data_IF_783199853900
#
_entry.id   IF_783199853900
#
_cell.length_a   1.000
_cell.length_b   1.000
_cell.length_c   1.000
_cell.angle_alpha   90.00
_cell.angle_beta   90.00
_cell.angle_gamma   90.00
#
_symmetry.space_group_name_H-M   'P 1'
#
loop_
_entity.id
_entity.type
_entity.pdbx_description
1 polymer ?
#
# COMPACT_ATOMS: atom_id res chain seq x y z
N UNK A 1 6.85 -3.65 5.62
CA UNK A 1 7.61 -3.74 4.80
C UNK A 1 5.90 -3.43 3.73
N UNK A 2 6.21 -2.95 2.59
CA UNK A 2 5.33 -2.77 1.41
C UNK A 2 5.57 -3.63 -0.09
N UNK A 3 4.85 -3.27 -0.82
CA UNK A 3 5.35 -3.97 -1.99
C UNK A 3 4.18 -3.30 -2.81
N UNK A 4 4.22 -2.23 -4.31
CA UNK A 4 3.74 -1.21 -5.20
C UNK A 4 3.87 -1.86 -6.80
N UNK A 5 3.27 -2.39 -7.11
CA UNK A 5 3.02 -2.58 -8.95
C UNK A 5 2.73 -1.64 -9.79
N UNK A 6 3.03 -0.93 -10.92
CA UNK A 6 2.40 -0.70 -11.87
C UNK A 6 2.52 -1.10 -13.34
N UNK A 7 1.30 -1.02 -13.66
CA UNK A 7 1.40 -1.75 -15.50
C UNK A 7 0.46 -0.88 -16.37
N UNK A 8 1.88 0.01 -16.98
CA UNK A 8 1.13 0.39 -18.41
C UNK A 8 -0.10 -0.09 -19.47
N UNK A 9 -0.53 0.85 -20.13
CA UNK A 9 -1.46 0.56 -21.40
C UNK A 9 -0.60 -0.37 -22.17
N UNK A 10 0.12 -0.51 -22.30
CA UNK A 10 0.98 -1.51 -23.41
C UNK A 10 1.40 -2.48 -23.43
N UNK A 11 1.30 -2.85 -21.93
CA UNK A 11 1.21 -4.43 -20.95
C UNK A 11 0.26 -5.02 -20.62
N UNK A 12 -1.32 -4.04 -20.37
CA UNK A 12 -2.09 -4.37 -19.92
C UNK A 12 -3.04 -4.89 -21.08
N UNK A 13 -4.46 -5.59 -20.84
CA UNK A 13 -5.27 -6.15 -21.68
C UNK A 13 -6.34 -5.22 -22.93
N UNK A 14 -6.81 -4.46 -21.54
CA UNK A 14 -7.27 -3.26 -22.15
C UNK A 14 -6.87 -2.26 -22.36
N UNK A 15 -5.86 -1.59 -22.23
CA UNK A 15 -4.82 -0.70 -22.81
C UNK A 15 -4.98 0.38 -21.43
N UNK A 16 -5.57 0.37 -20.35
CA UNK A 16 -5.58 1.29 -18.82
C UNK A 16 -4.31 0.59 -18.06
N UNK A 17 -3.76 1.80 -17.88
CA UNK A 17 -2.65 2.07 -16.30
C UNK A 17 -3.34 1.37 -15.61
N UNK A 18 -2.31 0.26 -14.54
CA UNK A 18 -3.42 -0.42 -13.42
C UNK A 18 -1.86 -0.18 -12.32
N UNK A 19 -2.44 0.36 -11.01
CA UNK A 19 -1.43 0.50 -9.80
C UNK A 19 -2.05 -0.71 -8.97
N UNK A 20 -1.06 -1.42 -8.03
CA UNK A 20 -1.08 -2.38 -7.16
C UNK A 20 -0.52 -1.84 -6.33
N UNK A 21 -1.10 -1.92 -5.08
CA UNK A 21 -0.37 -1.75 -3.62
C UNK A 21 -0.79 -2.57 -2.55
N UNK A 22 0.07 -3.20 -1.84
CA UNK A 22 -0.12 -3.40 -0.38
C UNK A 22 0.87 -2.67 0.52
N UNK A 23 -0.26 -2.08 1.61
CA UNK A 23 0.67 -1.26 2.62
C UNK A 23 0.74 -2.37 3.92
N UNK A 24 1.80 -2.60 3.93
CA UNK A 24 2.49 -3.60 5.31
C UNK A 24 2.79 -2.72 6.57
N UNK A 25 1.91 -2.96 7.59
CA UNK A 25 2.12 -2.00 8.48
C UNK A 25 2.10 -3.06 9.96
N UNK A 26 1.98 -2.63 11.49
CA UNK A 26 2.09 -3.40 12.44
C UNK A 26 0.97 -4.15 12.32
N UNK A 27 0.41 -5.15 13.01
CA UNK A 27 -0.52 -5.98 13.12
C UNK A 27 -2.11 -5.08 13.47
N UNK A 28 -1.74 -4.22 14.55
CA UNK A 28 -2.69 -3.62 15.08
C UNK A 28 -3.07 -2.06 14.75
N UNK A 29 -2.52 -1.51 13.87
CA UNK A 29 -2.31 -0.71 12.91
C UNK A 29 -3.13 -0.38 12.15
N UNK A 30 -4.25 -0.70 12.65
CA UNK A 30 -5.42 -0.57 11.41
C UNK A 30 -5.73 0.54 10.45
N UNK A 31 -5.90 -0.32 8.91
CA UNK A 31 -6.00 0.96 7.92
C UNK A 31 -7.19 1.45 7.88
N UNK A 32 -7.64 3.06 7.59
CA UNK A 32 -8.58 3.82 7.27
C UNK A 32 -8.79 4.48 5.90
N UNK A 33 -10.29 3.73 5.39
CA UNK A 33 -10.40 4.35 3.85
C UNK A 33 -11.01 5.57 4.59
N UNK A 34 -10.23 7.01 3.73
CA UNK A 34 -11.51 8.25 3.68
C UNK A 34 -11.21 9.25 2.46
N UNK A 35 -12.30 9.53 1.91
CA UNK A 35 -12.38 10.57 1.16
C UNK A 35 -12.54 11.81 1.41
N UNK A 36 -11.90 12.59 0.95
CA UNK A 36 -11.78 14.09 1.25
C UNK A 36 -12.22 14.90 0.27
N UNK A 37 -13.23 16.13 -0.18
CA UNK A 37 -13.46 16.52 -1.23
C UNK A 37 -13.07 17.50 -1.57
N UNK A 38 -12.54 17.82 -2.86
CA UNK A 38 -11.62 19.53 -3.52
C UNK A 38 -12.51 20.38 -2.25
N UNK A 39 -11.63 21.13 -1.90
CA UNK A 39 -11.87 22.71 -1.83
C UNK A 39 -11.21 23.66 -1.83
N UNK A 40 -11.80 24.81 -1.67
CA UNK A 40 -10.92 26.27 -1.70
C UNK A 40 -10.51 27.00 -0.61
N UNK A 41 -9.35 27.33 -0.42
CA UNK A 41 -8.56 28.00 0.92
C UNK A 41 -8.64 29.17 0.88
N UNK A 42 -8.43 30.00 1.75
CA UNK A 42 -8.36 31.30 2.09
C UNK A 42 -6.75 31.90 1.90
N UNK A 43 -6.57 32.86 1.42
CA UNK A 43 -5.24 33.34 0.99
C UNK A 43 -4.37 32.87 2.69
N UNK A 44 -3.48 32.83 2.41
CA UNK A 44 -2.18 32.57 3.58
C UNK A 44 -2.57 31.50 4.53
N UNK A 45 -4.26 30.85 4.46
CA UNK A 45 -3.90 29.71 5.22
C UNK A 45 -2.52 28.44 5.33
N UNK A 46 -3.11 27.46 6.33
CA UNK A 46 -2.10 26.77 6.66
C UNK A 46 -2.42 25.15 7.02
N UNK A 47 -1.68 23.88 6.63
CA UNK A 47 -2.73 22.84 6.88
C UNK A 47 -1.69 22.23 7.91
N UNK A 48 -2.04 21.38 8.25
CA UNK A 48 -1.50 20.65 9.66
C UNK A 48 -1.35 19.42 9.15
N UNK A 49 -0.13 18.88 8.62
CA UNK A 49 0.35 17.55 8.63
C UNK A 49 0.79 17.13 9.76
N UNK A 50 1.60 16.08 9.77
CA UNK A 50 1.68 14.94 10.54
C UNK A 50 2.16 15.55 11.97
N UNK A 51 3.16 16.07 12.05
CA UNK A 51 4.18 16.65 12.73
C UNK A 51 4.66 18.01 12.05
N UNK A 52 4.81 18.63 11.32
CA UNK A 52 4.63 20.03 10.65
C UNK A 52 3.40 21.17 10.13
N UNK A 53 3.91 22.21 10.15
CA UNK A 53 2.56 22.59 9.36
C UNK A 53 3.07 23.66 8.08
N UNK A 54 2.52 23.99 6.98
CA UNK A 54 2.68 24.35 5.88
C UNK A 54 1.70 25.70 5.38
N UNK A 55 2.29 26.28 4.15
CA UNK A 55 1.71 26.90 3.79
C UNK A 55 0.48 26.22 3.07
N UNK A 56 -0.96 26.08 2.63
CA UNK A 56 -1.78 26.18 1.88
C UNK A 56 -2.17 26.34 0.71
N UNK A 57 -2.36 25.61 -0.17
CA UNK A 57 -2.49 26.10 -2.08
C UNK A 57 -3.96 26.85 -1.86
N UNK A 58 -4.32 27.41 -2.74
CA UNK A 58 -5.71 27.93 -2.66
C UNK A 58 -6.72 26.78 -3.26
N UNK A 59 -6.25 25.81 -4.23
CA UNK A 59 -7.20 25.13 -4.39
C UNK A 59 -6.65 23.33 -4.09
N UNK A 60 -7.77 22.56 -3.76
CA UNK A 60 -7.13 21.05 -3.50
C UNK A 60 -8.01 20.24 -3.91
N UNK A 61 -7.40 18.96 -4.82
CA UNK A 61 -8.41 18.11 -5.23
C UNK A 61 -9.09 16.69 -4.46
N UNK A 62 -10.33 16.27 -4.93
CA UNK A 62 -10.77 15.40 -4.03
C UNK A 62 -9.77 14.36 -3.84
N UNK A 63 -9.66 13.35 -2.70
CA UNK A 63 -8.83 12.57 -2.71
C UNK A 63 -9.83 11.80 -2.05
N UNK A 64 -9.17 9.88 -2.47
CA UNK A 64 -8.97 8.74 -1.69
C UNK A 64 -7.97 8.04 -1.17
N UNK A 65 -7.84 7.92 -0.06
CA UNK A 65 -7.06 8.02 0.88
C UNK A 65 -7.08 6.99 1.57
N UNK A 66 -5.92 5.75 1.96
CA UNK A 66 -6.15 4.72 2.58
C UNK A 66 -4.44 4.46 3.31
N UNK A 67 -5.16 4.90 4.60
CA UNK A 67 -4.08 5.45 5.65
C UNK A 67 -3.95 4.71 7.31
N UNK A 68 -3.12 4.42 7.61
CA UNK A 68 -2.99 4.15 9.26
C UNK A 68 -3.85 5.48 9.88
N UNK A 69 -4.75 4.89 10.81
CA UNK A 69 -5.66 5.66 11.53
C UNK A 69 -5.29 6.58 12.13
N UNK A 70 -3.76 6.54 12.35
CA UNK A 70 -3.58 8.12 13.48
C UNK A 70 -2.19 9.17 12.78
N UNK A 71 -1.71 8.86 11.57
CA UNK A 71 -0.90 10.25 10.98
C UNK A 71 -1.75 10.97 9.76
N UNK A 72 -1.62 11.87 10.17
CA UNK A 72 -2.42 13.07 8.56
C UNK A 72 -2.35 12.65 7.23
N UNK A 73 -1.28 12.16 6.61
CA UNK A 73 -1.05 11.60 4.86
C UNK A 73 -1.60 9.65 5.37
N UNK A 74 -1.36 9.42 4.13
CA UNK A 74 -1.60 8.23 3.79
C UNK A 74 -0.71 7.08 3.02
N UNK A 75 -0.54 5.81 3.04
CA UNK A 75 0.31 4.71 2.26
C UNK A 75 0.04 4.97 1.34
N UNK A 76 -1.18 5.45 0.57
CA UNK A 76 -1.28 4.99 -0.62
C UNK A 76 -3.19 5.61 -0.94
N UNK A 77 -3.20 5.88 -2.23
CA UNK A 77 -4.56 6.80 -2.57
C UNK A 77 -4.59 6.88 -3.96
N UNK A 78 -5.83 8.03 -4.35
CA UNK A 78 -6.39 8.57 -5.67
C UNK A 78 -6.73 10.10 -5.90
N UNK A 79 -6.55 10.79 -6.81
CA UNK A 79 -7.54 11.98 -6.66
C UNK A 79 -8.35 12.26 -8.04
N UNK A 80 -9.14 12.97 -7.93
CA UNK A 80 -10.26 13.38 -8.91
C UNK A 80 -9.67 13.28 -10.43
N UNK A 81 -8.19 13.58 -10.64
CA UNK A 81 -7.42 13.87 -11.76
C UNK A 81 -7.15 12.73 -12.15
N UNK A 82 -7.40 11.12 -11.73
CA UNK A 82 -6.97 10.13 -11.77
C UNK A 82 -5.35 9.81 -11.55
N UNK A 83 -4.74 11.10 -10.59
CA UNK A 83 -3.30 10.81 -9.73
C UNK A 83 -3.74 9.74 -8.92
N UNK A 84 -2.67 8.80 -9.04
CA UNK A 84 -2.62 7.67 -8.23
C UNK A 84 -1.03 7.25 -7.20
N UNK A 85 -1.14 7.49 -6.38
CA UNK A 85 0.35 7.27 -5.02
C UNK A 85 0.23 5.81 -4.40
N UNK A 86 1.54 5.32 -4.19
CA UNK A 86 1.79 4.24 -3.35
C UNK A 86 2.95 4.51 -3.01
N UNK A 87 3.48 4.72 -1.70
CA UNK A 87 4.73 4.76 -0.91
C UNK A 87 5.24 3.47 -0.34
N UNK A 88 6.42 3.27 -0.40
CA UNK A 88 7.64 2.70 0.69
C UNK A 88 8.63 2.97 1.25
N UNK A 89 8.70 2.57 2.60
CA UNK A 89 9.65 2.85 3.23
C UNK A 89 11.07 1.85 3.00
N UNK A 90 12.17 3.09 2.68
CA UNK A 90 13.27 2.66 2.14
C UNK A 90 14.74 3.52 3.12
N UNK A 91 15.72 2.83 3.59
CA UNK A 91 16.32 3.16 4.62
C UNK A 91 17.61 3.39 3.36
N UNK A 92 18.37 4.34 4.09
CA UNK A 92 19.76 4.92 3.13
C UNK A 92 20.75 5.27 4.58
N UNK A 93 22.11 5.38 3.78
CA UNK A 93 22.70 6.21 4.54
C UNK A 93 22.86 7.41 4.81
N UNK A 94 22.21 8.35 4.32
CA UNK A 94 22.20 9.37 4.88
C UNK A 94 21.40 9.78 5.99
N UNK A 95 21.32 10.16 6.77
CA UNK A 95 20.96 10.90 8.37
C UNK A 95 20.01 11.25 8.16
N UNK A 96 18.65 10.84 9.19
CA UNK A 96 17.53 11.36 9.59
C UNK A 96 17.59 12.87 10.07
N UNK A 97 16.72 14.08 9.16
CA UNK A 97 16.67 15.28 9.87
C UNK A 97 16.53 14.92 11.46
N UNK A 98 16.90 15.90 12.22
CA UNK A 98 17.21 16.04 13.66
C UNK A 98 15.42 16.39 13.99
N UNK A 99 14.83 17.39 13.23
CA UNK A 99 13.56 18.46 13.52
C UNK A 99 12.52 17.19 12.60
N UNK A 100 11.42 17.69 13.33
CA UNK A 100 10.18 17.20 12.35
C UNK A 100 10.24 18.04 10.71
N UNK A 101 9.63 16.49 9.80
CA UNK A 101 9.79 17.10 8.74
C UNK A 101 8.49 16.84 8.07
N UNK A 102 8.30 16.55 6.71
CA UNK A 102 6.82 15.76 6.25
C UNK A 102 7.26 14.12 6.25
N UNK A 103 7.07 13.35 6.75
CA UNK A 103 7.09 12.05 6.17
C UNK A 103 6.29 11.69 4.83
N UNK A 104 6.73 10.53 4.07
CA UNK A 104 6.19 10.28 2.70
C UNK A 104 5.04 10.24 2.89
N UNK A 105 4.33 9.70 3.71
CA UNK A 105 3.01 9.49 3.80
C UNK A 105 2.02 11.23 3.85
N UNK A 106 2.96 11.97 4.16
CA UNK A 106 2.31 13.41 3.65
C UNK A 106 2.52 14.25 2.55
N UNK A 107 3.62 13.62 2.19
CA UNK A 107 4.03 14.09 0.96
C UNK A 107 3.49 13.36 -0.32
N UNK A 108 3.20 12.41 0.16
CA UNK A 108 2.34 11.60 -0.84
C UNK A 108 1.06 12.10 -0.87
N UNK A 109 0.48 12.36 0.08
CA UNK A 109 -1.20 13.17 0.64
C UNK A 109 -1.14 14.64 -0.58
N UNK A 110 -0.27 15.02 -0.22
CA UNK A 110 -0.05 16.75 -0.58
C UNK A 110 0.11 16.72 -1.79
N UNK A 111 0.55 15.40 -2.43
CA UNK A 111 0.79 15.97 -4.00
C UNK A 111 -0.21 15.04 -4.73
N UNK A 112 -1.00 14.12 -4.44
CA UNK A 112 -2.73 13.95 -4.43
C UNK A 112 -3.58 14.97 -4.75
N UNK A 113 -3.65 15.70 -3.44
CA UNK A 113 -4.34 16.92 -3.33
C UNK A 113 -3.99 18.50 -3.93
N UNK A 114 -2.79 18.37 -4.56
CA UNK A 114 -2.33 19.42 -5.08
C UNK A 114 -1.94 19.07 -6.95
N UNK A 115 -1.88 17.98 -7.43
CA UNK A 115 -1.30 17.39 -8.80
C UNK A 115 -2.41 17.12 -9.56
N UNK A 116 -2.68 17.34 -11.02
CA UNK A 116 -3.57 16.43 -12.29
C UNK A 116 -2.73 15.44 -13.16
N UNK A 117 -1.67 15.36 -12.82
CA UNK A 117 -0.38 14.27 -13.41
C UNK A 117 0.33 13.93 -12.83
N UNK A 118 0.83 12.52 -12.89
CA UNK A 118 1.82 11.72 -11.86
C UNK A 118 3.32 12.57 -12.19
N UNK A 119 3.26 13.33 -13.30
CA UNK A 119 4.31 14.11 -13.63
C UNK A 119 4.23 15.13 -12.84
N UNK A 120 2.86 16.07 -12.45
CA UNK A 120 3.04 17.19 -11.70
C UNK A 120 3.26 16.85 -10.28
N UNK A 121 2.67 15.63 -9.92
CA UNK A 121 2.91 15.05 -8.41
C UNK A 121 4.45 14.65 -7.78
N UNK A 122 5.55 13.66 -8.99
CA UNK A 122 6.34 14.13 -8.76
C UNK A 122 6.60 15.53 -8.24
N UNK A 123 6.92 16.66 -9.23
CA UNK A 123 7.30 17.72 -9.11
C UNK A 123 7.13 18.72 -7.51
N UNK A 124 5.85 18.46 -7.43
CA UNK A 124 5.17 18.47 -6.11
C UNK A 124 5.77 18.06 -4.90
N UNK A 125 6.13 16.53 -4.95
CA UNK A 125 6.77 15.79 -4.05
C UNK A 125 7.96 16.32 -4.05
N UNK A 126 8.61 17.10 -5.03
CA UNK A 126 10.43 16.56 -5.19
C UNK A 126 10.47 18.52 -4.42
N UNK A 127 9.83 19.19 -4.70
CA UNK A 127 9.58 20.70 -4.05
C UNK A 127 9.29 20.62 -2.61
N UNK A 128 8.37 19.74 -2.33
CA UNK A 128 8.27 19.79 -0.88
C UNK A 128 8.97 19.37 0.03
N UNK A 129 9.91 18.61 -0.79
CA UNK A 129 11.20 17.17 -0.03
C UNK A 129 11.93 18.61 0.29
N UNK A 130 12.30 19.27 -1.11
CA UNK A 130 13.47 20.66 -1.41
C UNK A 130 13.04 21.45 0.02
N UNK A 131 11.78 22.09 0.32
CA UNK A 131 11.52 22.84 0.77
C UNK A 131 11.65 22.50 2.69
N UNK A 132 10.76 21.69 2.61
CA UNK A 132 10.29 21.02 4.18
C UNK A 132 11.10 20.17 4.88
N UNK A 133 11.54 19.47 3.61
CA UNK A 133 12.59 17.97 3.88
C UNK A 133 11.67 17.13 4.43
N UNK A 134 12.22 15.84 4.78
CA UNK A 134 11.78 14.68 5.78
C UNK A 134 12.32 14.00 6.54
N UNK A 135 11.19 13.78 7.63
CA UNK A 135 11.65 13.14 8.64
C UNK A 135 10.86 13.00 9.77
N UNK A 136 10.39 12.40 11.17
CA UNK A 136 9.51 12.23 12.05
C UNK A 136 9.16 10.79 12.45
N UNK A 137 8.51 10.31 12.90
CA UNK A 137 8.21 9.26 13.21
C UNK A 137 7.38 8.41 12.43
N UNK A 138 7.36 7.12 11.81
CA UNK A 138 6.46 6.16 10.74
C UNK A 138 5.77 5.29 11.50
N UNK A 139 6.20 5.22 12.35
CA UNK A 139 6.02 3.73 13.56
C UNK A 139 5.11 4.01 14.28
N UNK A 140 3.56 2.87 14.60
CA UNK A 140 2.71 3.06 15.70
C UNK A 140 3.51 2.92 17.30
N UNK A 141 3.49 1.92 17.64
CA UNK A 141 4.62 1.21 18.63
C UNK A 141 5.72 1.61 18.43
N UNK A 142 6.38 0.91 17.59
CA UNK A 142 7.80 1.23 17.40
C UNK A 142 8.37 2.71 16.71
N UNK A 143 8.73 3.95 17.36
CA UNK A 143 9.68 4.30 16.59
C UNK A 143 10.87 4.20 15.60
N UNK A 144 10.40 4.53 14.61
CA UNK A 144 10.66 4.34 12.77
C UNK A 144 11.03 5.07 12.30
N UNK A 145 12.12 6.15 11.93
CA UNK A 145 12.49 6.44 10.59
C UNK A 145 13.04 5.98 9.57
N UNK A 146 12.13 6.54 8.75
CA UNK A 146 12.74 6.37 7.05
C UNK A 146 13.15 7.22 6.07
N UNK A 147 13.20 7.40 4.67
CA UNK A 147 12.92 8.10 3.60
C UNK A 147 11.57 7.08 3.21
N UNK A 148 11.18 7.41 1.69
CA UNK A 148 10.21 6.85 1.42
C UNK A 148 10.74 6.72 -0.65
N UNK A 149 10.23 5.55 -1.14
CA UNK A 149 9.93 5.36 -2.42
C UNK A 149 8.65 5.47 -2.60
N UNK A 150 8.35 6.22 -3.99
CA UNK A 150 7.11 6.29 -4.05
C UNK A 150 6.79 5.69 -5.97
N UNK A 151 5.45 4.99 -6.26
CA UNK A 151 5.25 4.89 -7.25
C UNK A 151 3.99 5.66 -7.91
N UNK A 152 4.33 6.37 -8.18
CA UNK A 152 3.15 7.58 -9.23
C UNK A 152 2.91 7.34 -10.62
N UNK A 153 1.39 7.16 -10.42
CA UNK A 153 0.58 6.60 -11.58
C UNK A 153 -0.52 8.05 -12.40
N UNK A 154 -0.79 8.24 -13.67
CA UNK A 154 -1.90 8.48 -13.83
C UNK A 154 -2.23 7.69 -15.43
N UNK A 155 -3.53 7.77 -15.81
CA UNK A 155 -4.02 7.13 -17.37
C UNK A 155 -2.73 6.79 -18.17
N UNK A 156 -1.82 7.77 -18.27
CA UNK A 156 -0.97 7.83 -19.34
C UNK A 156 0.36 7.98 -19.43
N UNK A 157 0.63 7.95 -18.06
CA UNK A 157 2.16 7.43 -17.57
C UNK A 157 2.44 7.15 -15.84
N UNK A 158 3.42 6.20 -15.65
CA UNK A 158 3.86 6.29 -14.42
C UNK A 158 5.80 6.93 -14.27
N UNK A 159 5.55 7.00 -12.78
CA UNK A 159 6.94 7.09 -12.76
C UNK A 159 7.52 6.52 -11.00
N UNK A 160 8.93 6.19 -10.88
CA UNK A 160 8.98 5.97 -9.79
C UNK A 160 9.78 6.91 -9.43
N UNK A 161 9.86 7.67 -7.88
CA UNK A 161 10.46 8.51 -7.31
C UNK A 161 11.50 7.96 -6.28
N UNK A 162 12.40 7.98 -5.84
CA UNK A 162 13.20 7.37 -4.72
C UNK A 162 13.84 8.44 -4.03
N UNK A 163 13.70 8.42 -2.69
CA UNK A 163 14.61 9.59 -2.13
C UNK A 163 15.20 9.32 -0.54
N UNK A 164 16.60 9.96 -0.54
CA UNK A 164 17.43 9.94 0.36
C UNK A 164 17.96 11.43 0.98
N UNK A 165 16.97 12.01 2.51
CA UNK A 165 17.15 12.79 2.85
C UNK A 165 16.54 14.01 1.97
N UNK A 166 17.14 15.13 1.43
CA UNK A 166 16.09 16.02 0.42
C UNK A 166 17.74 15.19 -0.94
N UNK A 167 17.79 14.32 -1.10
CA UNK A 167 18.85 13.47 -2.97
C UNK A 167 17.77 12.44 -3.26
N UNK A 168 17.41 12.85 -4.57
CA UNK A 168 16.08 12.23 -4.93
C UNK A 168 16.86 11.82 -6.07
N UNK A 169 15.92 10.69 -7.37
CA UNK A 169 16.34 10.41 -8.53
C UNK A 169 14.90 10.14 -8.76
N UNK A 170 14.32 9.98 -10.07
CA UNK A 170 13.01 9.60 -10.89
C UNK A 170 13.26 9.12 -11.84
N UNK A 171 12.64 8.20 -12.09
CA UNK A 171 12.98 7.25 -13.47
C UNK A 171 11.34 7.26 -13.99
N UNK A 172 11.09 7.43 -15.37
CA UNK A 172 9.82 7.62 -16.12
C UNK A 172 9.79 5.57 -16.68
N UNK A 173 8.37 5.16 -16.03
CA UNK A 173 8.14 3.77 -16.28
C UNK A 173 8.22 3.61 -17.47
N UNK A 174 8.32 2.62 -17.76
CA UNK A 174 7.88 1.85 -19.58
C UNK A 174 6.91 1.22 -19.66
N UNK A 175 6.69 0.21 -19.24
CA UNK A 175 5.65 -0.63 -19.37
C UNK A 175 4.98 -1.17 -17.92
N UNK A 176 5.93 -2.14 -17.16
CA UNK A 176 5.83 -3.18 -16.26
C UNK A 176 6.86 -2.39 -15.36
N UNK A 177 6.36 -1.79 -14.08
CA UNK A 177 7.34 -1.57 -12.54
C UNK A 177 7.04 -2.02 -11.16
N UNK A 178 7.87 -2.52 -10.28
CA UNK A 178 7.69 -2.87 -9.20
C UNK A 178 8.66 -2.24 -7.84
N UNK A 179 8.21 -1.70 -7.29
CA UNK A 179 9.15 -0.78 -5.97
C UNK A 179 8.86 -1.60 -4.91
N UNK A 180 9.90 -1.99 -4.03
CA UNK A 180 9.62 -2.70 -2.75
C UNK A 180 10.64 -1.89 -1.48
N UNK A 181 10.88 -2.08 -0.08
CA UNK A 181 11.62 -1.46 0.47
C UNK A 181 12.80 -1.49 0.30
N UNK A 182 13.22 -0.89 -0.53
CA UNK A 182 14.44 -0.64 -1.20
C UNK A 182 15.09 0.32 -2.40
N UNK A 183 16.06 0.91 -2.53
CA UNK A 183 16.21 1.89 -3.98
C UNK A 183 16.21 1.24 -4.93
N UNK A 184 15.79 1.07 -6.12
CA UNK A 184 15.59 0.17 -7.11
C UNK A 184 16.19 0.81 -8.59
N UNK A 185 16.27 2.38 -8.10
CA UNK A 185 16.94 3.59 -9.18
C UNK A 185 18.40 3.07 -9.36
N UNK A 186 19.18 3.00 -10.51
CA UNK A 186 20.56 2.43 -10.66
C UNK A 186 21.84 3.47 -11.12
N UNK A 187 22.16 3.41 -12.28
CA UNK A 187 23.08 4.48 -12.68
C UNK A 187 22.19 4.89 -13.89
N UNK A 188 21.14 4.72 -13.93
CA UNK A 188 19.99 5.81 -15.18
C UNK A 188 18.64 5.98 -14.25
N UNK A 189 18.51 7.66 -14.49
CA UNK A 189 17.36 8.00 -14.48
C UNK A 189 17.06 9.16 -15.18
N UNK A 190 15.73 9.51 -15.00
CA UNK A 190 15.60 10.78 -16.20
C UNK A 190 15.30 11.90 -15.10
N UNK A 191 15.53 12.17 -14.22
CA UNK A 191 15.13 13.56 -13.34
C UNK A 191 16.28 13.07 -12.11
N UNK A 192 16.70 14.05 -11.35
CA UNK A 192 17.42 13.93 -10.04
C UNK A 192 17.59 15.18 -9.60
N UNK A 193 17.87 15.58 -7.67
CA UNK A 193 18.33 16.40 -7.53
C UNK A 193 19.31 17.08 -7.89
N UNK A 194 19.84 18.33 -8.23
CA UNK A 194 20.98 18.96 -8.62
C UNK A 194 22.66 18.48 -8.60
N UNK A 195 22.33 17.89 -6.89
CA UNK A 195 23.64 18.07 -6.49
C UNK A 195 23.96 16.22 -6.31
N UNK A 196 22.92 15.50 -6.77
CA UNK A 196 22.78 14.07 -5.97
C UNK A 196 24.04 13.05 -6.28
N UNK A 197 24.82 13.47 -7.45
CA UNK A 197 26.29 12.76 -7.84
C UNK A 197 27.33 13.18 -6.79
N UNK A 198 27.33 14.48 -7.09
CA UNK A 198 28.31 15.13 -5.78
C UNK A 198 28.14 15.03 -4.67
N UNK A 199 26.78 14.92 -4.36
CA UNK A 199 26.82 14.46 -3.27
C UNK A 199 27.60 13.29 -2.26
N UNK A 200 26.96 12.35 -3.31
CA UNK A 200 27.53 10.70 -3.01
C UNK A 200 29.08 10.85 -2.77
N UNK A 201 29.55 11.59 -4.20
CA UNK A 201 31.29 11.78 -4.19
C UNK A 201 32.14 12.24 -3.22
N UNK A 202 31.42 13.73 -2.58
CA UNK A 202 31.68 14.01 -1.30
C UNK A 202 32.06 13.18 -0.24
N UNK A 203 30.86 12.14 -0.23
CA UNK A 203 31.15 10.86 0.93
C UNK A 203 31.97 10.07 0.77
N UNK A 204 32.22 9.47 -1.03
CA UNK A 204 33.61 8.66 -1.09
C UNK A 204 32.16 7.51 -1.26
N UNK A 205 31.18 7.43 -1.62
CA UNK A 205 30.37 6.42 -2.12
C UNK A 205 30.12 6.07 -3.05
N UNK A 206 31.21 6.30 -3.95
CA UNK A 206 31.34 6.50 -5.23
C UNK A 206 32.62 7.06 -5.45
N UNK A 207 33.59 6.58 -6.36
CA UNK A 207 35.22 7.23 -6.78
C UNK A 207 34.85 8.75 -7.88
N UNK A 208 33.86 7.92 -9.01
CA UNK A 208 34.30 8.80 -10.17
C UNK A 208 32.82 9.03 -10.68
N UNK A 209 32.31 10.12 -11.60
CA UNK A 209 31.10 9.68 -11.41
C UNK A 209 30.24 8.36 -12.63
N UNK A 210 30.66 8.25 -13.55
CA UNK A 210 31.15 6.77 -14.22
C UNK A 210 30.67 6.19 -13.08
N UNK A 211 30.86 5.69 -12.28
CA UNK A 211 30.74 4.50 -10.98
C UNK A 211 29.44 5.11 -10.09
N UNK A 212 28.96 5.68 -10.56
CA UNK A 212 27.15 6.39 -10.06
C UNK A 212 26.54 5.08 -10.05
N UNK A 213 25.62 4.87 -9.00
CA UNK A 213 24.41 3.94 -9.21
C UNK A 213 23.82 4.38 -7.70
N UNK A 214 22.68 4.91 -7.96
CA UNK A 214 21.71 5.97 -6.88
C UNK A 214 21.51 4.45 -5.83
N UNK A 215 21.22 3.08 -5.60
CA UNK A 215 20.71 2.14 -4.81
C UNK A 215 22.41 1.68 -4.30
N UNK A 216 23.23 1.41 -4.60
CA UNK A 216 24.55 1.31 -4.21
C UNK A 216 25.19 2.08 -3.54
N UNK A 217 25.30 3.59 -3.81
CA UNK A 217 25.65 4.59 -2.98
C UNK A 217 24.49 4.97 -1.82
N UNK A 218 23.31 5.24 -1.96
CA UNK A 218 22.34 5.42 -0.80
C UNK A 218 21.77 4.05 -0.13
N UNK A 219 21.65 3.26 -0.54
CA UNK A 219 20.85 2.41 0.28
C UNK A 219 21.43 1.94 1.66
N UNK A 220 20.88 1.70 2.91
CA UNK A 220 21.65 1.34 3.81
C UNK A 220 21.81 -0.53 3.64
N UNK A 221 22.84 -1.20 3.70
CA UNK A 221 23.16 -2.41 3.54
C UNK A 221 22.48 -3.29 4.30
N UNK A 222 22.43 -3.24 5.83
CA UNK A 222 21.67 -3.85 6.86
C UNK A 222 20.42 -4.13 6.48
N UNK A 223 19.25 -2.85 6.46
CA UNK A 223 17.87 -2.82 6.50
C UNK A 223 17.55 -3.47 5.13
N UNK A 224 18.18 -2.85 4.19
CA UNK A 224 17.67 -3.70 2.87
C UNK A 224 17.41 -5.12 2.85
N UNK A 225 19.07 -5.38 3.38
CA UNK A 225 18.71 -6.94 3.09
C UNK A 225 18.00 -7.53 3.78
N UNK A 226 17.51 -7.60 5.08
CA UNK A 226 16.65 -7.87 5.95
C UNK A 226 15.01 -7.95 5.30
N UNK A 227 14.68 -6.68 5.00
CA UNK A 227 13.70 -6.57 4.12
C UNK A 227 13.03 -7.47 3.14
N UNK A 228 14.15 -8.04 2.33
CA UNK A 228 13.83 -8.91 1.36
C UNK A 228 13.70 -8.30 0.06
N UNK A 229 13.66 -6.75 -0.13
CA UNK A 229 12.67 -6.29 -1.19
C UNK A 229 13.11 -6.91 -2.45
N UNK A 230 14.61 -6.96 -2.88
CA UNK A 230 15.30 -7.34 -4.10
C UNK A 230 14.29 -8.74 -4.23
N UNK A 231 14.07 -9.76 -3.83
CA UNK A 231 13.16 -10.84 -4.00
C UNK A 231 12.00 -10.55 -4.02
N UNK A 232 11.62 -9.85 -3.64
CA UNK A 232 9.65 -9.75 -3.47
C UNK A 232 9.22 -9.08 -4.61
N UNK A 233 10.55 -8.02 -5.38
CA UNK A 233 10.56 -6.67 -6.68
C UNK A 233 10.62 -7.85 -7.52
N UNK A 234 11.99 -8.89 -7.83
CA UNK A 234 11.67 -10.14 -8.71
C UNK A 234 10.54 -10.34 -8.54
N UNK A 235 9.82 -11.22 -7.77
CA UNK A 235 8.97 -12.16 -7.81
C UNK A 235 7.87 -11.09 -8.56
N UNK A 236 7.40 -10.12 -8.42
CA UNK A 236 6.44 -9.17 -8.72
C UNK A 236 6.03 -9.09 -10.23
N UNK A 237 7.20 -8.68 -10.63
CA UNK A 237 7.94 -8.31 -11.88
C UNK A 237 8.25 -9.56 -12.99
N UNK A 238 8.34 -10.61 -12.04
CA UNK A 238 8.28 -11.88 -12.88
C UNK A 238 6.91 -12.20 -13.54
N UNK A 239 6.06 -12.29 -12.46
CA UNK A 239 4.83 -12.78 -12.58
C UNK A 239 3.65 -11.71 -13.36
N UNK A 240 4.16 -10.79 -13.33
CA UNK A 240 3.52 -9.41 -14.38
C UNK A 240 4.21 -9.51 -15.77
N UNK A 241 5.61 -9.97 -15.97
CA UNK A 241 6.11 -10.11 -16.97
C UNK A 241 5.15 -11.00 -18.04
N UNK A 242 5.07 -12.44 -17.21
CA UNK A 242 5.07 -13.70 -17.76
C UNK A 242 3.12 -13.39 -18.38
N UNK A 243 2.62 -12.49 -17.90
CA UNK A 243 1.27 -12.08 -18.43
C UNK A 243 1.00 -10.35 -19.03
N UNK A 244 2.51 -10.00 -20.11
CA UNK A 244 2.46 -9.41 -20.78
C UNK A 244 1.53 -9.02 -21.93
N UNK A 245 1.19 -8.03 -22.18
CA UNK A 245 -0.17 -7.71 -22.86
C UNK A 245 -1.63 -8.61 -22.69
N UNK A 246 -1.57 -9.11 -21.46
CA UNK A 246 -2.92 -9.83 -21.04
C UNK A 246 -3.26 -9.56 -19.13
N UNK A 247 -2.30 -8.57 -18.56
CA UNK A 247 -2.57 -8.06 -17.55
C UNK A 247 -3.86 -7.30 -17.12
N UNK A 248 -5.08 -7.69 -16.61
CA UNK A 248 -6.07 -7.40 -15.76
C UNK A 248 -6.31 -6.85 -14.25
N UNK A 249 -7.07 -6.39 -13.87
CA UNK A 249 -6.76 -5.97 -12.55
C UNK A 249 -7.34 -7.37 -11.05
N UNK A 250 -7.68 -8.16 -12.44
CA UNK A 250 -7.02 -9.89 -11.70
C UNK A 250 -5.93 -10.03 -11.16
N UNK A 251 -5.35 -10.08 -12.58
CA UNK A 251 -3.78 -10.34 -12.20
C UNK A 251 -3.17 -9.59 -11.33
N UNK A 252 -3.13 -8.23 -11.41
CA UNK A 252 -2.50 -7.48 -10.19
C UNK A 252 -3.11 -8.15 -8.71
N UNK A 253 -4.25 -7.75 -8.47
CA UNK A 253 -4.76 -8.57 -7.33
C UNK A 253 -4.43 -9.97 -7.05
N UNK A 254 -4.09 -10.97 -8.15
CA UNK A 254 -3.32 -11.96 -7.89
C UNK A 254 -2.31 -11.97 -7.60
N UNK A 255 -1.00 -11.10 -7.57
CA UNK A 255 0.17 -10.66 -7.71
C UNK A 255 0.20 -10.19 -5.86
N UNK A 256 -0.58 -9.47 -5.73
CA UNK A 256 -0.75 -8.85 -4.11
C UNK A 256 -1.30 -9.72 -3.47
N UNK A 257 -1.44 -11.20 -3.69
CA UNK A 257 -2.01 -12.13 -2.55
C UNK A 257 -0.80 -13.23 -2.94
N UNK A 258 0.27 -12.87 -3.33
CA UNK A 258 1.26 -14.16 -3.87
C UNK A 258 2.23 -14.48 -2.39
N UNK A 259 2.34 -15.02 -2.16
CA UNK A 259 3.06 -16.20 -1.17
C UNK A 259 4.49 -16.53 -1.38
N UNK A 260 4.59 -16.58 -3.00
CA UNK A 260 6.12 -16.80 -3.01
C UNK A 260 5.57 -18.46 -3.76
N UNK A 261 6.69 -18.61 -4.70
CA UNK A 261 6.54 -19.83 -5.27
C UNK A 261 6.85 -21.46 -4.76
N UNK A 262 7.01 -21.63 -3.63
CA UNK A 262 6.86 -22.54 -2.76
C UNK A 262 5.46 -22.39 -1.84
N UNK A 263 4.33 -21.67 -1.88
CA UNK A 263 3.18 -21.64 -1.18
C UNK A 263 2.32 -22.69 -2.19
N UNK A 264 2.11 -23.82 -1.76
CA UNK A 264 1.29 -25.08 -2.47
C UNK A 264 -0.03 -25.13 -1.02
N UNK A 265 -1.02 -26.12 -1.42
CA UNK A 265 -2.39 -25.99 -0.91
C UNK A 265 -1.90 -26.23 0.57
N UNK A 266 -0.82 -26.66 1.16
CA UNK A 266 -0.95 -26.68 2.50
C UNK A 266 0.37 -25.63 3.55
N UNK A 267 0.26 -24.51 2.73
CA UNK A 267 0.99 -23.62 2.64
C UNK A 267 0.38 -22.78 4.08
N UNK A 268 1.71 -22.14 4.90
CA UNK A 268 1.38 -21.52 5.75
C UNK A 268 2.10 -20.56 6.35
N UNK A 269 1.40 -19.53 6.85
CA UNK A 269 2.48 -18.11 7.60
C UNK A 269 3.76 -18.05 8.61
N UNK A 270 3.10 -19.29 9.23
CA UNK A 270 3.86 -19.75 10.16
C UNK A 270 5.23 -19.81 10.41
N UNK A 271 5.92 -20.94 9.28
CA UNK A 271 7.04 -20.98 9.16
C UNK A 271 7.95 -19.77 8.94
N UNK A 272 9.18 -19.48 9.22
CA UNK A 272 10.39 -18.88 8.52
C UNK A 272 10.34 -17.17 10.07
N UNK A 273 11.47 -16.91 10.03
CA UNK A 273 11.90 -15.68 11.53
C UNK A 273 11.86 -14.33 10.30
N UNK A 274 12.64 -14.71 8.95
CA UNK A 274 12.92 -13.84 7.95
C UNK A 274 12.45 -14.03 6.20
N UNK A 275 11.37 -14.77 6.26
CA UNK A 275 10.53 -14.77 5.23
C UNK A 275 9.72 -13.41 4.68
N UNK A 276 9.33 -13.02 3.76
CA UNK A 276 8.78 -12.01 3.59
C UNK A 276 7.96 -12.30 2.14
N UNK A 277 7.17 -11.90 2.01
CA UNK A 277 5.97 -12.37 0.95
C UNK A 277 5.24 -11.24 0.51
N UNK A 278 4.65 -10.83 -0.67
CA UNK A 278 3.69 -9.41 -1.54
C UNK A 278 2.69 -9.76 -0.14
N UNK A 279 2.05 -10.73 -0.27
CA UNK A 279 0.92 -10.77 0.88
C UNK A 279 1.69 -10.91 2.41
N UNK A 280 1.61 -9.56 3.11
CA UNK A 280 2.45 -10.08 4.51
C UNK A 280 1.40 -10.56 5.19
N UNK A 281 2.28 -11.77 6.49
CA UNK A 281 1.64 -11.82 7.30
C UNK A 281 2.55 -11.76 8.66
N UNK A 282 2.32 -11.23 9.72
CA UNK A 282 2.93 -11.05 11.14
C UNK A 282 3.51 -12.43 11.78
N UNK A 283 4.64 -12.63 12.09
CA UNK A 283 4.71 -13.69 12.59
C UNK A 283 5.56 -13.32 13.91
N UNK A 284 6.65 -14.35 14.63
CA UNK A 284 7.34 -14.00 15.73
C UNK A 284 8.64 -12.73 15.67
N UNK A 285 8.78 -11.73 16.04
CA UNK A 285 9.34 -10.78 15.95
C UNK A 285 11.14 -10.69 16.77
N UNK A 286 11.64 -9.70 16.26
CA UNK A 286 11.84 -8.72 16.06
C UNK A 286 11.46 -8.22 14.48
N UNK A 287 11.46 -9.61 13.70
CA UNK A 287 12.03 -9.34 11.85
C UNK A 287 11.21 -9.16 11.54
N UNK A 288 9.94 -10.26 11.47
CA UNK A 288 8.86 -10.71 10.74
C UNK A 288 7.90 -9.62 11.50
N UNK A 289 7.53 -8.21 11.93
CA UNK A 289 6.44 -8.10 12.98
C UNK A 289 5.78 -7.26 12.21
N UNK A 290 5.35 -6.90 10.84
CA UNK A 290 3.88 -6.99 9.57
C UNK A 290 3.73 -7.55 9.41
N UNK A 291 2.44 -7.01 9.23
CA UNK A 291 1.32 -7.66 8.16
C UNK A 291 0.88 -6.97 7.27
N UNK A 292 0.24 -7.12 5.86
CA UNK A 292 -0.41 -6.18 5.06
C UNK A 292 -1.79 -5.83 6.07
N UNK A 293 -2.58 -4.54 5.83
CA UNK A 293 -3.15 -4.08 6.76
C UNK A 293 -3.87 -3.73 6.29
N UNK A 294 -3.75 -2.76 4.61
CA UNK A 294 -4.62 -2.75 3.17
C UNK A 294 -4.17 -2.92 1.98
N UNK A 295 -4.64 -2.85 1.00
CA UNK A 295 -4.52 -2.96 -0.35
C UNK A 295 -5.33 -2.45 -1.04
N UNK A 296 -4.78 -2.05 -2.16
CA UNK A 296 -5.70 -0.66 -3.33
C UNK A 296 -4.61 -1.41 -4.87
N UNK A 297 -6.07 -1.36 -5.63
CA UNK A 297 -5.56 -1.71 -6.93
C UNK A 297 -6.47 -0.67 -7.82
N UNK A 298 -5.85 0.07 -8.56
CA UNK A 298 -6.27 1.13 -9.19
C UNK A 298 -6.31 1.03 -10.71
N UNK A 299 -7.45 0.88 -11.92
CA UNK A 299 -7.65 0.61 -12.98
C UNK A 299 -7.50 1.95 -13.33
N UNK A 300 -7.09 2.31 -14.44
CA UNK A 300 -6.80 3.89 -14.89
C UNK A 300 -7.32 3.80 -16.31
N UNK A 301 -7.98 4.63 -16.96
CA UNK A 301 -8.30 5.29 -18.36
C UNK A 301 -8.45 6.45 -17.87
N UNK A 302 -8.38 7.36 -19.24
CA UNK A 302 -8.39 8.76 -19.37
C UNK A 302 -10.62 9.05 -19.35
N UNK A 303 -10.81 8.04 -19.33
CA UNK A 303 -12.33 8.41 -19.62
C UNK A 303 -13.04 8.39 -17.48
N UNK A 304 -12.54 7.00 -17.23
CA UNK A 304 -13.10 6.81 -16.15
C UNK A 304 -12.37 5.85 -14.95
N UNK A 305 -12.25 5.99 -13.87
CA UNK A 305 -11.42 5.46 -12.81
C UNK A 305 -12.40 4.79 -11.86
N UNK A 306 -11.52 3.23 -12.00
CA UNK A 306 -12.22 2.46 -10.79
C UNK A 306 -11.03 1.87 -9.82
N UNK A 307 -11.04 2.22 -8.74
CA UNK A 307 -10.65 2.05 -7.38
C UNK A 307 -11.14 0.66 -6.45
N UNK A 308 -9.95 -0.19 -6.22
CA UNK A 308 -10.61 -1.48 -5.87
C UNK A 308 -9.81 -1.57 -3.96
N UNK A 309 -10.91 -1.17 -3.34
CA UNK A 309 -10.22 -1.48 -2.15
C UNK A 309 -10.69 -2.33 -1.22
N UNK A 310 -9.85 -3.00 -0.15
CA UNK A 310 -9.75 -3.70 0.49
C UNK A 310 -10.57 -3.44 2.05
N UNK A 311 -10.49 -2.49 2.41
CA UNK A 311 -10.26 -1.64 3.39
C UNK A 311 -10.28 -2.29 4.69
N UNK A 312 -9.20 -3.69 4.61
CA UNK A 312 -8.89 -4.88 5.76
C UNK A 312 -7.77 -5.41 5.37
N UNK A 313 -7.13 -6.13 6.31
CA UNK A 313 -5.78 -6.90 6.75
C UNK A 313 -5.79 -7.59 5.05
N UNK A 314 -4.69 -8.11 4.99
CA UNK A 314 -4.38 -9.30 4.36
C UNK A 314 -5.00 -9.69 2.63
N UNK A 315 -4.73 -9.24 1.57
CA UNK A 315 -5.89 -9.25 0.42
C UNK A 315 -6.16 -10.80 -0.11
N UNK A 316 -4.98 -11.59 0.49
CA UNK A 316 -5.61 -13.25 0.75
C UNK A 316 -6.65 -13.82 1.03
N UNK A 317 -7.00 -13.12 2.51
CA UNK A 317 -8.43 -13.73 3.40
C UNK A 317 -9.51 -12.83 2.60
N UNK A 318 -9.31 -11.22 2.46
CA UNK A 318 -9.94 -10.46 2.04
C UNK A 318 -10.80 -10.32 0.77
N UNK A 319 -11.30 -9.40 0.32
CA UNK A 319 -11.89 -8.74 -0.96
C UNK A 319 -11.80 -7.33 -1.34
N UNK A 320 -11.75 -7.25 -2.42
CA UNK A 320 -11.33 -5.77 -3.52
C UNK A 320 -12.94 -5.45 -3.27
N UNK A 321 -13.13 -4.29 -2.80
CA UNK A 321 -14.30 -4.04 -3.25
C UNK A 321 -14.20 -2.25 -3.87
N UNK A 322 -14.81 -2.09 -4.87
CA UNK A 322 -14.96 -0.53 -6.31
C UNK A 322 -15.21 0.30 -5.33
N UNK A 323 -14.87 1.09 -5.12
CA UNK A 323 -15.23 2.66 -5.13
C UNK A 323 -14.51 3.53 -6.24
N UNK A 324 -15.47 4.72 -6.46
CA UNK A 324 -14.98 5.88 -7.23
C UNK A 324 -15.05 7.35 -6.52
N UNK A 325 -14.35 7.93 -6.92
CA UNK A 325 -13.83 9.46 -5.94
C UNK A 325 -14.99 10.89 -6.44
N UNK A 326 -16.09 10.08 -7.41
CA UNK A 326 -17.56 11.18 -7.81
C UNK A 326 -18.41 10.78 -6.60
N UNK A 327 -17.81 9.97 -5.75
CA UNK A 327 -19.30 9.29 -5.03
C UNK A 327 -18.82 9.58 -3.29
N UNK A 328 -19.41 9.56 -2.39
CA UNK A 328 -19.34 8.91 -1.00
C UNK A 328 -18.75 7.53 -0.94
N UNK A 329 -17.77 7.10 0.07
CA UNK A 329 -17.49 5.78 0.04
C UNK A 329 -18.50 4.86 1.43
N UNK A 330 -18.38 4.18 0.93
CA UNK A 330 -19.33 3.22 1.73
C UNK A 330 -19.34 3.23 3.12
N UNK A 331 -20.57 3.38 4.07
CA UNK A 331 -20.03 3.30 5.40
C UNK A 331 -19.55 2.02 5.88
N UNK A 332 -18.23 1.97 6.47
CA UNK A 332 -17.35 1.36 7.22
C UNK A 332 -17.67 0.79 8.67
N UNK A 333 -18.53 1.67 9.23
CA UNK A 333 -19.04 1.42 10.71
C UNK A 333 -18.04 2.86 11.42
N UNK A 334 -17.40 2.76 12.55
CA UNK A 334 -16.61 3.49 13.29
C UNK A 334 -15.31 3.32 12.79
N UNK A 335 -14.85 4.54 13.29
CA UNK A 335 -13.24 4.83 12.17
C UNK A 335 -12.38 3.89 13.22
N UNK A 336 -11.49 2.79 12.68
CA UNK A 336 -10.82 2.11 13.55
C UNK A 336 -9.43 2.69 14.35
N UNK A 337 -9.48 2.12 15.66
CA UNK A 337 -8.11 3.02 16.07
C UNK A 337 -7.24 1.57 16.42
N UNK A 338 -6.09 1.85 17.35
CA UNK A 338 -5.08 0.31 17.51
C UNK A 338 -5.97 -0.54 18.35
N UNK A 339 -6.91 -0.60 19.03
CA UNK A 339 -7.96 -1.48 19.74
C UNK A 339 -9.31 -2.00 18.81
N UNK A 340 -9.42 -3.13 19.53
CA UNK A 340 -10.47 -3.59 18.93
C UNK A 340 -11.49 -2.90 18.82
N UNK A 341 -12.70 -2.82 17.47
CA UNK A 341 -13.73 -2.58 17.90
C UNK A 341 -14.40 -3.14 16.73
N UNK A 342 -15.83 -3.80 17.39
CA UNK A 342 -16.26 -4.61 16.54
C UNK A 342 -17.39 -3.44 14.99
N UNK A 343 -17.76 -2.52 15.57
CA UNK A 343 -18.40 -1.40 14.84
C UNK A 343 -17.78 -1.26 13.37
N UNK A 344 -16.18 -1.55 13.30
CA UNK A 344 -14.86 -0.84 12.16
C UNK A 344 -14.81 -2.08 11.54
N UNK A 345 -15.04 -1.69 10.10
CA UNK A 345 -15.50 -2.90 9.22
C UNK A 345 -13.84 -3.74 9.63
N UNK A 346 -12.63 -3.15 9.30
CA UNK A 346 -10.85 -3.69 9.72
C UNK A 346 -11.22 -4.57 10.94
N UNK A 347 -11.67 -4.00 12.01
CA UNK A 347 -11.88 -4.82 13.06
C UNK A 347 -12.53 -5.87 12.90
N UNK A 348 -13.82 -6.30 12.30
CA UNK A 348 -14.26 -7.75 11.92
C UNK A 348 -13.85 -8.25 11.13
N UNK A 349 -13.17 -7.93 10.14
CA UNK A 349 -12.20 -8.81 8.90
C UNK A 349 -11.08 -9.17 9.80
N UNK A 350 -10.49 -8.54 10.55
CA UNK A 350 -9.26 -9.19 11.85
C UNK A 350 -9.89 -10.11 12.46
N UNK A 351 -10.83 -10.14 13.10
CA UNK A 351 -11.48 -11.61 13.52
C UNK A 351 -11.17 -12.78 12.18
N UNK A 352 -11.71 -12.48 11.53
CA UNK A 352 -11.37 -13.53 10.08
C UNK A 352 -10.00 -14.15 9.78
N UNK A 353 -9.57 -12.73 9.88
CA UNK A 353 -7.83 -13.46 9.46
C UNK A 353 -7.35 -14.36 10.54
N UNK A 354 -7.06 -13.57 12.03
CA UNK A 354 -6.85 -14.34 12.68
C UNK A 354 -7.25 -15.69 12.68
N UNK A 355 -8.55 -15.60 12.64
CA UNK A 355 -9.26 -17.22 13.01
C UNK A 355 -8.62 -17.66 11.48
N UNK A 356 -8.52 -17.27 10.36
CA UNK A 356 -8.11 -18.05 9.52
C UNK A 356 -6.53 -18.28 9.89
N UNK A 357 -5.48 -17.49 10.01
CA UNK A 357 -4.06 -17.87 10.64
C UNK A 357 -3.82 -19.10 11.55
N UNK A 358 -4.69 -19.38 12.52
CA UNK A 358 -4.76 -20.90 13.29
C UNK A 358 -4.22 -22.14 12.46
N UNK A 359 -4.87 -22.18 11.93
CA UNK A 359 -4.41 -23.12 10.39
C UNK A 359 -4.74 -22.80 9.13
N UNK A 360 -3.98 -22.05 8.61
CA UNK A 360 -4.16 -20.99 7.32
C UNK A 360 -4.93 -21.94 6.26
N UNK A 361 -3.98 -22.78 5.76
CA UNK A 361 -4.80 -23.95 4.63
C UNK A 361 -5.71 -24.57 4.84
N UNK A 362 -5.98 -25.23 6.04
CA UNK A 362 -7.45 -25.75 6.66
C UNK A 362 -9.12 -24.56 6.65
N UNK A 363 -8.76 -23.61 7.12
CA UNK A 363 -8.94 -22.24 7.55
C UNK A 363 -9.80 -21.33 5.55
N UNK A 364 -8.79 -21.15 5.44
CA UNK A 364 -9.19 -20.37 4.23
C UNK A 364 -9.62 -21.16 2.64
N UNK A 365 -9.26 -22.50 2.88
CA UNK A 365 -10.00 -23.55 2.24
C UNK A 365 -11.49 -23.94 2.35
N UNK A 366 -11.99 -23.42 3.17
CA UNK A 366 -13.42 -23.01 3.55
C UNK A 366 -13.98 -22.14 3.21
N UNK A 367 -13.67 -21.05 2.12
CA UNK A 367 -14.30 -20.35 2.09
C UNK A 367 -13.57 -19.02 0.62
N UNK A 368 -12.22 -19.62 0.52
CA UNK A 368 -11.60 -19.02 -0.41
C UNK A 368 -12.50 -19.38 -1.96
N UNK A 369 -13.05 -20.53 -2.51
CA UNK A 369 -14.08 -20.37 -3.09
C UNK A 369 -15.04 -19.27 -3.61
N UNK A 370 -15.50 -19.41 -2.50
CA UNK A 370 -16.53 -18.29 -2.54
C UNK A 370 -16.09 -17.19 -3.00
N UNK A 371 -15.02 -16.58 -1.85
CA UNK A 371 -14.05 -15.39 -2.12
C UNK A 371 -13.96 -14.77 -3.50
N UNK A 372 -13.22 -15.89 -4.36
CA UNK A 372 -13.04 -15.89 -5.46
C UNK A 372 -13.70 -15.43 -6.56
N UNK A 373 -15.26 -16.27 -6.52
CA UNK A 373 -16.44 -16.10 -6.90
C UNK A 373 -17.22 -14.88 -6.78
N UNK A 374 -16.90 -14.29 -5.05
CA UNK A 374 -17.84 -13.07 -4.76
C UNK A 374 -16.89 -11.56 -5.72
N UNK A 375 -15.52 -11.96 -5.34
CA UNK A 375 -14.87 -10.45 -6.00
C UNK A 375 -15.05 -10.92 -7.26
N UNK A 376 -14.85 -11.64 -8.14
CA UNK A 376 -15.25 -11.84 -9.52
C UNK A 376 -16.79 -10.98 -10.02
N UNK A 377 -17.48 -11.01 -9.46
CA UNK A 377 -18.56 -10.64 -9.05
C UNK A 377 -18.84 -8.96 -8.96
N UNK A 378 -17.90 -8.84 -7.84
CA UNK A 378 -17.80 -7.09 -7.64
C UNK A 378 -16.48 -6.48 -8.96
N UNK A 379 -16.19 -7.20 -9.49
CA UNK A 379 -14.86 -6.61 -10.75
C UNK A 379 -15.95 -6.45 -11.74
N UNK A 380 -16.83 -7.50 -12.30
CA UNK A 380 -17.64 -8.26 -13.63
C UNK A 380 -18.76 -6.54 -13.33
N UNK A 381 -19.04 -6.23 -12.22
CA UNK A 381 -20.14 -5.13 -11.98
C UNK A 381 -19.84 -3.76 -12.07
N UNK A 382 -18.72 -3.68 -11.62
CA UNK A 382 -18.07 -2.40 -11.64
C UNK A 382 -17.57 -2.01 -12.66
N UNK A 383 -17.15 -2.85 -13.63
CA UNK A 383 -16.76 -2.71 -15.15
C UNK A 383 -17.94 -2.41 -16.25
N UNK A 384 -19.24 -2.79 -15.47
CA UNK A 384 -20.64 -2.75 -16.08
C UNK A 384 -21.52 -1.31 -15.39
N UNK A 385 -20.89 -0.90 -14.68
CA UNK A 385 -20.67 -0.16 -13.88
C UNK A 385 -19.96 1.44 -14.27
N UNK A 386 -19.06 1.37 -15.05
CA UNK A 386 -17.83 2.02 -14.98
C UNK A 386 -18.27 3.52 -15.32
N UNK A 387 -19.02 3.52 -16.41
CA UNK A 387 -19.74 4.78 -17.42
C UNK A 387 -21.16 5.36 -16.83
N UNK A 388 -21.93 4.63 -15.61
CA UNK A 388 -23.01 5.06 -15.16
C UNK A 388 -23.28 5.84 -14.30
N UNK A 389 -23.90 7.26 -14.12
CA UNK A 389 -24.15 8.25 -13.04
C UNK A 389 -23.38 7.32 -11.75
N UNK A 390 -22.97 8.38 -11.34
CA UNK A 390 -22.16 8.49 -9.68
C UNK A 390 -23.09 7.78 -8.61
N UNK A 391 -24.60 8.01 -8.48
CA UNK A 391 -25.93 7.88 -7.68
C UNK A 391 -25.45 6.15 -7.85
N UNK A 392 -25.65 5.37 -9.39
CA UNK A 392 -25.56 4.45 -9.44
C UNK A 392 -24.26 3.38 -8.90
N UNK A 393 -23.11 4.37 -9.32
CA UNK A 393 -21.84 3.43 -8.79
C UNK A 393 -21.88 3.34 -7.37
N UNK A 394 -22.79 4.58 -6.64
CA UNK A 394 -22.25 4.40 -4.70
C UNK A 394 -23.44 3.34 -4.53
N UNK A 395 -24.60 3.52 -5.30
CA UNK A 395 -25.27 1.99 -4.84
C UNK A 395 -24.95 0.81 -4.83
N UNK A 396 -23.65 0.42 -5.79
CA UNK A 396 -23.18 -1.04 -6.44
C UNK A 396 -22.17 -0.27 -5.54
N UNK A 397 -21.01 0.45 -5.06
CA UNK A 397 -20.50 0.40 -3.88
C UNK A 397 -20.72 -0.09 -2.72
N UNK A 398 -21.95 0.20 -2.66
CA UNK A 398 -22.67 0.11 -1.19
C UNK A 398 -22.85 -1.69 -1.29
N UNK A 399 -23.68 -2.15 -2.07
CA UNK A 399 -23.54 -3.40 -1.52
C UNK A 399 -22.26 -4.33 -1.72
N UNK A 400 -21.90 -3.91 -2.53
CA UNK A 400 -20.14 -4.89 -2.53
C UNK A 400 -19.63 -4.98 -1.51
N UNK A 401 -19.77 -3.61 -0.39
CA UNK A 401 -19.26 -3.70 0.66
C UNK A 401 -20.46 -4.37 1.88
N UNK A 402 -21.65 -4.05 1.83
CA UNK A 402 -22.91 -5.38 2.29
C UNK A 402 -22.52 -6.69 2.28
N UNK A 403 -22.37 -7.11 0.97
CA UNK A 403 -22.42 -8.54 0.46
C UNK A 403 -20.82 -8.61 1.45
N UNK A 404 -20.03 -8.23 0.61
CA UNK A 404 -18.64 -8.50 1.41
C UNK A 404 -18.49 -8.98 2.61
N UNK A 405 -19.05 -8.13 3.68
CA UNK A 405 -19.22 -8.02 5.05
C UNK A 405 -20.24 -9.09 5.80
N UNK A 406 -21.40 -9.24 5.14
CA UNK A 406 -22.43 -10.65 5.30
C UNK A 406 -21.65 -11.84 5.35
N UNK A 407 -20.77 -12.08 3.87
CA UNK A 407 -19.75 -13.24 3.30
C UNK A 407 -18.44 -13.37 4.63
N UNK A 408 -18.13 -12.46 4.77
CA UNK A 408 -16.53 -12.69 6.10
C UNK A 408 -16.97 -13.10 7.39
N UNK A 409 -18.80 -12.41 7.90
CA UNK A 409 -19.14 -12.85 9.00
C UNK A 409 -19.42 -14.55 8.68
N UNK A 410 -20.11 -15.04 7.89
CA UNK A 410 -20.46 -16.07 7.09
C UNK A 410 -19.36 -17.72 7.17
N UNK A 411 -18.01 -16.74 6.98
CA UNK A 411 -16.82 -17.77 7.21
C UNK A 411 -16.54 -17.21 8.48
N UNK A 412 -16.10 -16.90 9.29
CA UNK A 412 -15.83 -16.33 10.85
C UNK A 412 -16.66 -17.79 11.16
N UNK A 413 -17.53 -17.77 11.18
CA UNK A 413 -18.93 -18.36 12.05
C UNK A 413 -18.55 -20.09 11.46
N UNK A 414 -18.26 -20.40 9.96
CA UNK A 414 -17.88 -21.47 9.54
C UNK A 414 -16.33 -22.05 9.88
N UNK A 415 -15.76 -20.64 10.27
CA UNK A 415 -14.50 -21.31 10.99
C UNK A 415 -14.50 -22.12 12.41
N UNK A 416 -15.56 -21.33 13.29
CA UNK A 416 -15.63 -21.58 14.70
C UNK A 416 -16.52 -22.59 14.57
N UNK A 417 -17.17 -23.05 14.07
CA UNK A 417 -17.94 -24.29 14.01
C UNK A 417 -17.21 -25.40 13.79
N UNK A 418 -16.31 -25.32 12.58
CA UNK A 418 -15.47 -26.19 12.55
C UNK A 418 -14.23 -26.64 13.23
N UNK A 419 -14.06 -25.58 14.75
CA UNK A 419 -13.32 -26.28 15.19
C UNK A 419 -11.65 -26.52 15.32
N UNK A 420 -11.11 -25.69 14.12
CA UNK A 420 -10.10 -26.73 13.11
C UNK A 420 -8.77 -26.14 14.50
N UNK A 421 -8.37 -27.44 14.61
CA UNK A 421 -6.99 -27.64 15.62
C UNK A 421 -5.93 -26.51 15.46
N UNK A 422 -5.30 -25.71 16.01
CA UNK A 422 -4.26 -24.89 16.11
C UNK A 422 -2.94 -25.56 15.24
N UNK A 423 -2.28 -25.67 13.87
CA UNK A 423 -1.31 -26.46 13.41
C UNK A 423 -0.07 -25.68 13.56
N UNK A 424 -0.54 -24.04 13.97
CA UNK A 424 1.16 -23.14 14.45
C UNK A 424 1.96 -23.90 15.62
N UNK A 425 3.48 -23.40 15.16
CA UNK A 425 4.13 -23.39 16.22
C UNK A 425 4.03 -22.34 17.10
N UNK A 426 5.01 -22.50 18.48
CA UNK A 426 4.57 -21.93 20.12
C UNK A 426 4.74 -20.65 19.50
N UNK A 427 6.00 -20.01 19.09
CA UNK A 427 6.15 -18.91 18.74
C UNK A 427 5.67 -18.03 18.04
N UNK A 428 4.89 -18.52 17.20
CA UNK A 428 4.01 -17.99 16.16
C UNK A 428 2.75 -17.72 17.12
N UNK A 429 2.10 -18.99 17.87
CA UNK A 429 1.06 -18.44 18.47
C UNK A 429 0.87 -17.79 19.78
N UNK A 430 2.31 -17.52 20.20
CA UNK A 430 2.59 -16.52 21.14
C UNK A 430 2.84 -15.10 20.53
N UNK A 431 3.07 -14.96 19.57
CA UNK A 431 3.36 -13.76 18.70
C UNK A 431 1.97 -13.20 18.68
N UNK A 432 0.58 -13.85 18.10
CA UNK A 432 -0.24 -13.58 18.13
C UNK A 432 -1.25 -13.58 19.01
N UNK A 433 -0.78 -13.92 20.56
CA UNK A 433 -1.76 -13.99 21.50
C UNK A 433 -1.07 -12.73 22.21
N UNK A 434 -0.07 -12.10 21.52
CA UNK A 434 0.67 -10.78 22.60
C UNK A 434 0.04 -9.61 21.78
N UNK A 435 -0.20 -10.04 20.02
CA UNK A 435 -1.11 -9.28 19.39
C UNK A 435 -2.51 -8.93 19.56
N UNK A 436 -3.06 -10.10 19.93
CA UNK A 436 -4.42 -10.05 20.52
C UNK A 436 -4.98 -9.15 21.96
N UNK A 437 -3.85 -9.62 22.78
CA UNK A 437 -3.79 -8.52 23.90
C UNK A 437 -3.78 -7.03 23.94
N UNK A 438 -2.71 -6.96 23.28
CA UNK A 438 -2.49 -5.23 22.64
C UNK A 438 -4.13 -4.72 22.31
N UNK A 439 -4.36 -5.45 20.99
CA UNK A 439 -5.32 -4.83 20.58
C UNK A 439 -6.91 -4.94 21.47
N UNK A 440 -6.56 -5.75 23.03
CA UNK A 440 -8.28 -5.90 23.21
C UNK A 440 -8.81 -6.74 23.10
N UNK A 441 -8.72 -7.66 21.71
CA UNK A 441 -9.46 -8.24 20.85
C UNK A 441 -10.08 -9.73 21.69
N UNK A 442 -11.25 -9.86 21.77
CA UNK A 442 -11.64 -11.05 21.96
C UNK A 442 -11.14 -12.63 21.90
N UNK A 443 -11.24 -13.44 22.92
CA UNK A 443 -10.48 -14.99 22.12
C UNK A 443 -11.69 -15.58 21.00
N UNK A 444 -10.67 -15.18 19.78
CA UNK A 444 -11.39 -16.03 18.66
C UNK A 444 -11.40 -17.50 19.07
N UNK A 445 -12.16 -18.37 19.79
CA UNK A 445 -13.06 -19.74 19.63
C UNK A 445 -12.03 -20.57 18.26
#
# INVERSE_FOLDING_TARGET
MCDTVVVLGNATADGATILGKNSDREPNEAHHLLRIPGAVHEPGSRVKCTYIEIPQVERTYAVLLARPFWIWGAEMGANEQGVVIGNEAVFTKVPYEKGSGLIGMDLLRLALERARTAREALDVITHLLTEYGQGGNCGFRHATCYHNSFLIADPQSAWVLETAGRQWAALQVRDIRSISNGITIGNQWDMASPDLVKYALDRGWCKRRDDFHFGRCYSDFLFTRFSRSSERQCRTEWLLAAERGRITVETVMSVLRDHGPQADSDWSPAPGITSFNICAHAGFGPIRATQTTGSMVSHLTPAAQTHYVTGTAAPCTSLFKPVWLDTDLPDTGATPSGIYDKAALYWRHEALHRATLRDYATCVDLYQAERAALERQFIKGAEACCNLPGTQRALYSARCFSEADEAEAVWLKRIKTQNVAPKQGWLYSAAWRAFNREAQMPIIG
#
